data_IF_313829413187
#
_entry.id   IF_313829413187
#
_cell.length_a   1.000
_cell.length_b   1.000
_cell.length_c   1.000
_cell.angle_alpha   90.00
_cell.angle_beta   90.00
_cell.angle_gamma   90.00
#
_symmetry.space_group_name_H-M   'P 1'
#
loop_
_entity.id
_entity.type
_entity.pdbx_description
1 polymer ?
#
# COMPACT_ATOMS: atom_id res chain seq x y z
N UNK A 1 -19.37 -12.67 32.92
CA UNK A 1 -18.77 -12.28 31.52
C UNK A 1 -17.88 -10.94 31.70
N UNK A 2 -16.25 -10.87 31.87
CA UNK A 2 -15.70 -9.47 32.08
C UNK A 2 -16.17 -8.42 30.88
N UNK A 3 -16.55 -7.24 31.41
CA UNK A 3 -17.11 -6.34 30.25
C UNK A 3 -16.03 -5.66 29.33
N UNK A 4 -14.37 -5.89 29.90
CA UNK A 4 -13.48 -6.03 28.88
C UNK A 4 -13.20 -6.57 27.83
N UNK A 5 -13.61 -7.99 28.03
CA UNK A 5 -13.24 -9.19 26.72
C UNK A 5 -14.18 -8.79 25.90
N UNK A 6 -15.80 -8.15 26.05
CA UNK A 6 -16.18 -8.40 25.08
C UNK A 6 -16.39 -6.71 24.59
N UNK A 7 -15.81 -5.57 24.73
CA UNK A 7 -15.23 -4.85 23.99
C UNK A 7 -13.77 -4.81 23.21
N UNK A 8 -13.03 -5.63 23.65
CA UNK A 8 -11.67 -6.29 22.99
C UNK A 8 -12.25 -7.26 21.64
N UNK A 9 -13.44 -7.68 21.86
CA UNK A 9 -13.94 -8.52 21.22
C UNK A 9 -14.11 -7.78 19.63
N UNK A 10 -15.30 -6.73 20.34
CA UNK A 10 -15.79 -6.14 19.60
C UNK A 10 -14.82 -5.37 18.52
N UNK A 11 -13.93 -4.41 18.68
CA UNK A 11 -13.03 -3.71 18.73
C UNK A 11 -12.06 -5.10 17.32
N UNK A 12 -11.99 -5.98 17.52
CA UNK A 12 -10.82 -6.86 16.69
C UNK A 12 -12.21 -6.93 15.54
N UNK A 13 -13.01 -7.27 15.83
CA UNK A 13 -14.19 -7.36 14.53
C UNK A 13 -14.31 -6.46 13.89
N UNK A 14 -14.47 -5.00 14.39
CA UNK A 14 -14.25 -3.88 13.50
C UNK A 14 -13.26 -3.71 12.74
N UNK A 15 -12.09 -4.03 13.64
CA UNK A 15 -10.56 -3.83 12.87
C UNK A 15 -10.87 -5.00 11.60
N UNK A 16 -11.23 -6.35 11.83
CA UNK A 16 -11.10 -6.97 10.56
C UNK A 16 -11.87 -6.38 9.50
N UNK A 17 -13.34 -6.36 9.81
CA UNK A 17 -14.31 -5.47 8.87
C UNK A 17 -13.79 -4.53 7.73
N UNK A 18 -13.00 -3.59 8.79
CA UNK A 18 -12.32 -2.69 8.46
C UNK A 18 -11.25 -2.70 6.78
N UNK A 19 -10.40 -3.38 7.56
CA UNK A 19 -9.00 -4.64 6.65
C UNK A 19 -10.14 -4.97 5.47
N UNK A 20 -10.95 -5.84 5.71
CA UNK A 20 -11.58 -6.52 4.47
C UNK A 20 -12.38 -5.63 3.49
N UNK A 21 -12.88 -4.36 3.71
CA UNK A 21 -13.57 -3.55 3.23
C UNK A 21 -12.52 -2.88 2.17
N UNK A 22 -11.79 -2.21 3.28
CA UNK A 22 -10.83 -1.77 2.60
C UNK A 22 -9.95 -1.90 1.76
N UNK A 23 -9.74 -3.40 1.99
CA UNK A 23 -8.53 -3.75 0.93
C UNK A 23 -9.55 -4.31 -0.27
N UNK A 24 -10.53 -5.02 -0.45
CA UNK A 24 -11.46 -4.89 -1.62
C UNK A 24 -11.46 -3.66 -2.02
N UNK A 25 -12.03 -2.48 -1.62
CA UNK A 25 -11.63 -1.12 -2.19
C UNK A 25 -10.40 -0.82 -2.73
N UNK A 26 -9.71 -1.04 -2.44
CA UNK A 26 -7.99 -0.86 -2.57
C UNK A 26 -7.49 -1.26 -3.82
N UNK A 27 -8.15 -2.84 -3.63
CA UNK A 27 -7.81 -3.49 -5.11
C UNK A 27 -8.64 -2.96 -6.63
N UNK A 28 -10.07 -2.38 -6.07
CA UNK A 28 -11.04 -2.37 -6.98
C UNK A 28 -10.73 -0.31 -7.64
N UNK A 29 -10.11 0.05 -6.83
CA UNK A 29 -9.38 1.10 -7.04
C UNK A 29 -8.05 0.89 -7.82
N UNK A 30 -7.23 0.36 -8.03
CA UNK A 30 -5.78 -0.25 -8.45
C UNK A 30 -6.41 -0.76 -9.44
N UNK A 31 -7.17 -1.53 -9.59
CA UNK A 31 -8.10 -2.73 -11.03
C UNK A 31 -7.75 -1.16 -11.77
N UNK A 32 -8.87 -0.77 -11.88
CA UNK A 32 -9.96 0.44 -12.54
C UNK A 32 -9.00 1.53 -12.99
N UNK A 33 -7.80 2.16 -11.78
CA UNK A 33 -6.90 3.61 -11.88
C UNK A 33 -5.70 3.23 -12.42
N UNK A 34 -4.94 2.03 -12.52
CA UNK A 34 -3.54 1.91 -13.10
C UNK A 34 -3.55 2.37 -14.44
N UNK A 35 -4.76 2.22 -15.50
CA UNK A 35 -4.60 2.43 -16.55
C UNK A 35 -4.05 2.01 -17.43
N UNK A 36 -3.46 0.17 -17.08
CA UNK A 36 -2.74 -0.15 -17.98
C UNK A 36 -1.16 0.63 -17.71
N UNK A 37 -0.81 1.75 -17.22
CA UNK A 37 0.57 1.72 -16.80
C UNK A 37 1.24 1.29 -16.24
N UNK A 38 2.63 0.34 -16.33
CA UNK A 38 3.87 0.12 -16.04
C UNK A 38 5.22 0.06 -15.74
N UNK A 39 5.82 -0.26 -15.40
CA UNK A 39 7.11 -0.03 -15.69
C UNK A 39 7.90 -1.70 -15.05
N UNK A 40 8.29 -2.50 -16.20
CA UNK A 40 8.77 -3.42 -15.73
C UNK A 40 8.31 -4.13 -14.41
N UNK A 41 7.12 -4.11 -15.33
CA UNK A 41 5.82 -4.85 -14.17
C UNK A 41 5.53 -4.26 -12.81
N UNK A 42 5.74 -3.50 -12.47
CA UNK A 42 5.21 -1.94 -11.55
C UNK A 42 4.57 -1.44 -11.81
N UNK A 43 3.12 -1.84 -11.41
CA UNK A 43 2.01 -0.57 -11.97
C UNK A 43 1.98 0.83 -11.18
N UNK A 44 1.74 1.46 -12.11
CA UNK A 44 1.52 2.93 -11.73
C UNK A 44 0.18 3.12 -10.62
N UNK A 45 0.35 3.62 -9.54
CA UNK A 45 -0.63 3.11 -8.36
C UNK A 45 -1.08 4.37 -7.26
N UNK A 46 -2.14 4.92 -8.39
CA UNK A 46 -2.70 6.14 -7.69
C UNK A 46 -3.88 5.49 -6.30
N UNK A 47 -3.68 4.76 -6.23
CA UNK A 47 -4.92 3.52 -5.26
C UNK A 47 -4.16 3.89 -3.78
N UNK A 48 -3.46 3.75 -3.52
CA UNK A 48 -2.02 4.09 -2.55
C UNK A 48 -3.15 5.32 -1.20
N UNK A 49 -3.94 6.32 -2.20
CA UNK A 49 -4.89 6.84 -1.11
C UNK A 49 -5.51 6.21 -0.43
N UNK A 50 -5.97 5.23 -0.65
CA UNK A 50 -7.33 4.08 0.07
C UNK A 50 -6.48 3.79 0.95
N UNK A 51 -5.32 2.77 1.18
CA UNK A 51 -4.65 2.43 2.45
C UNK A 51 -3.96 3.28 3.30
N UNK A 52 -3.47 4.46 2.75
CA UNK A 52 -2.72 5.75 3.39
C UNK A 52 -4.16 6.33 4.06
N UNK A 53 -5.00 6.60 3.78
CA UNK A 53 -6.05 7.28 4.72
C UNK A 53 -6.83 6.09 5.85
N UNK A 54 -7.42 5.03 5.32
CA UNK A 54 -7.65 4.05 6.36
C UNK A 54 -5.94 3.70 7.70
N UNK A 55 -5.05 3.53 7.15
CA UNK A 55 -3.51 3.38 8.12
C UNK A 55 -3.77 5.01 8.92
N UNK A 56 -4.30 6.30 8.77
CA UNK A 56 -4.52 7.63 9.55
C UNK A 56 -5.13 7.30 10.50
N UNK A 57 -6.75 6.83 10.12
CA UNK A 57 -7.83 6.63 10.47
C UNK A 57 -7.75 5.54 11.80
N UNK A 58 -7.75 4.78 11.33
CA UNK A 58 -7.90 3.37 12.22
C UNK A 58 -6.56 2.49 12.92
N UNK A 59 -5.24 3.13 12.16
CA UNK A 59 -4.18 2.44 12.58
C UNK A 59 -3.24 2.25 11.94
N UNK A 60 -2.02 1.98 12.29
CA UNK A 60 -0.80 0.77 11.29
C UNK A 60 -1.35 -0.39 11.03
N UNK A 61 -2.01 -1.37 11.62
CA UNK A 61 -1.91 -2.59 11.48
C UNK A 61 -3.10 -2.58 10.91
N UNK A 62 -4.60 -1.97 11.03
CA UNK A 62 -5.48 -2.14 9.84
C UNK A 62 -4.76 -1.40 8.58
N UNK A 63 -4.51 -0.45 8.71
CA UNK A 63 -4.18 0.17 7.23
C UNK A 63 -2.97 -0.53 6.99
N UNK A 64 -1.86 -1.47 7.13
CA UNK A 64 -1.11 -1.91 6.38
C UNK A 64 -1.65 -3.44 6.37
N UNK A 65 -2.09 -4.23 6.78
CA UNK A 65 -3.53 -5.04 6.28
C UNK A 65 -3.98 -5.29 5.23
N UNK A 66 -4.76 -3.81 5.27
CA UNK A 66 -5.66 -3.64 4.25
C UNK A 66 -4.94 -3.27 3.23
N UNK A 67 -3.60 -2.82 2.88
CA UNK A 67 -2.33 -2.52 2.06
C UNK A 67 -2.25 -3.97 1.50
N UNK A 68 -1.68 -4.82 2.14
CA UNK A 68 -1.72 -6.34 1.86
C UNK A 68 -2.62 -6.89 1.47
N UNK A 69 -4.23 -7.05 1.56
CA UNK A 69 -4.94 -7.55 1.07
C UNK A 69 -5.10 -7.23 -0.36
N UNK A 70 -5.06 -5.83 -0.41
CA UNK A 70 -5.77 -5.16 -1.98
C UNK A 70 -4.59 -5.40 -2.95
N UNK A 71 -3.47 -4.89 -2.25
CA UNK A 71 -2.39 -5.81 -3.33
C UNK A 71 -1.87 -6.90 -3.95
N UNK A 72 -2.51 -7.28 -3.38
CA UNK A 72 -2.45 -8.99 -3.14
C UNK A 72 -3.50 -9.41 -4.17
N UNK A 73 -4.79 -8.80 -4.11
CA UNK A 73 -6.45 -9.46 -4.98
C UNK A 73 -5.84 -8.90 -6.74
N UNK A 74 -5.24 -7.50 -6.53
CA UNK A 74 -4.81 -6.71 -7.76
C UNK A 74 -3.61 -7.20 -8.22
N UNK A 75 -2.98 -7.44 -7.71
CA UNK A 75 -1.94 -8.69 -8.88
C UNK A 75 -2.16 -9.92 -9.14
N UNK A 76 -3.15 -10.62 -8.36
CA UNK A 76 -3.67 -12.05 -8.66
C UNK A 76 -4.45 -11.68 -10.10
N UNK A 77 -5.11 -10.38 -9.87
CA UNK A 77 -6.46 -9.82 -10.79
C UNK A 77 -5.22 -9.49 -12.28
N UNK A 78 -4.39 -8.85 -11.85
CA UNK A 78 -3.59 -8.32 -12.91
C UNK A 78 -2.39 -8.93 -13.73
N UNK A 79 -1.60 -9.76 -13.13
CA UNK A 79 -1.09 -10.22 -13.87
C UNK A 79 -0.28 -11.79 -13.20
N UNK A 80 -1.40 -12.73 -11.90
CA UNK A 80 -1.57 -14.00 -11.41
C UNK A 80 -0.44 -14.39 -10.80
N UNK A 81 0.41 -13.76 -10.62
CA UNK A 81 1.62 -14.31 -9.95
C UNK A 81 1.60 -14.22 -8.34
N UNK A 82 0.80 -14.82 -7.54
CA UNK A 82 1.01 -15.06 -6.62
C UNK A 82 2.24 -14.71 -5.75
N UNK A 83 3.08 -15.36 -5.88
CA UNK A 83 4.39 -15.36 -5.29
C UNK A 83 5.74 -14.23 -4.82
N UNK A 84 5.10 -13.58 -6.81
CA UNK A 84 5.72 -12.41 -6.41
C UNK A 84 5.46 -11.27 -5.56
N UNK A 85 3.98 -11.37 -5.66
CA UNK A 85 3.20 -10.69 -4.81
C UNK A 85 3.45 -10.91 -3.14
N UNK A 86 3.62 -12.19 -2.98
CA UNK A 86 3.74 -12.36 -1.29
C UNK A 86 4.54 -12.05 -1.45
N UNK A 87 6.28 -11.69 -1.59
CA UNK A 87 7.25 -11.54 -1.36
C UNK A 87 8.30 -10.04 -1.52
N UNK A 88 7.36 -9.58 -2.60
CA UNK A 88 7.95 -8.26 -3.00
C UNK A 88 6.49 -7.03 -2.37
N UNK A 89 4.87 -7.70 -3.50
CA UNK A 89 4.12 -6.64 -3.09
C UNK A 89 3.44 -6.21 -1.96
N UNK A 90 3.18 -7.12 -1.40
CA UNK A 90 2.48 -7.21 -0.03
C UNK A 90 3.43 -7.40 1.40
N UNK A 91 4.74 -7.38 1.51
CA UNK A 91 5.74 -6.94 1.96
C UNK A 91 5.65 -5.47 2.06
N UNK A 92 5.89 -4.75 0.85
CA UNK A 92 6.18 -3.54 0.56
C UNK A 92 5.38 -2.77 1.33
N UNK A 93 3.57 -2.81 0.64
CA UNK A 93 2.75 -2.21 1.29
C UNK A 93 2.10 -2.35 2.37
N UNK A 94 2.34 -3.46 3.05
CA UNK A 94 2.32 -3.71 4.37
C UNK A 94 2.72 -2.31 5.41
N UNK A 95 4.31 -2.57 5.48
CA UNK A 95 5.47 -1.74 5.91
C UNK A 95 5.05 -0.89 6.09
N UNK A 96 4.81 0.33 4.40
CA UNK A 96 4.57 1.26 4.11
C UNK A 96 3.65 2.06 5.06
N UNK A 97 2.27 1.69 4.94
CA UNK A 97 0.86 2.05 5.41
C UNK A 97 1.29 1.47 6.91
N UNK A 98 1.50 0.64 7.20
CA UNK A 98 2.01 0.40 9.00
C UNK A 98 2.41 1.36 9.22
N UNK A 99 3.70 2.11 8.88
CA UNK A 99 4.59 2.63 9.20
C UNK A 99 3.71 4.21 9.52
N UNK A 100 2.75 4.63 8.14
CA UNK A 100 2.31 6.01 8.25
C UNK A 100 1.10 5.77 9.09
N UNK A 101 0.22 4.55 9.17
CA UNK A 101 -0.72 4.85 10.49
C UNK A 101 -0.16 4.61 12.37
N UNK A 102 1.28 3.94 12.13
CA UNK A 102 1.70 4.28 13.48
C UNK A 102 1.92 5.49 13.90
N UNK A 103 2.77 6.27 13.10
CA UNK A 103 3.19 7.18 13.25
C UNK A 103 2.16 8.29 13.26
N UNK A 104 1.40 8.58 11.97
CA UNK A 104 0.17 9.58 12.13
C UNK A 104 -1.33 9.27 12.16
N UNK A 105 -1.27 8.74 12.92
CA UNK A 105 -2.88 8.58 14.16
C UNK A 105 -2.90 10.15 14.34
N UNK A 106 -2.10 10.74 15.27
CA UNK A 106 -2.77 11.97 15.84
C UNK A 106 -2.24 13.22 13.89
N UNK A 107 -2.83 13.57 13.41
CA UNK A 107 -2.56 13.78 12.06
C UNK A 107 -2.07 15.25 11.96
N UNK A 108 -0.50 15.49 12.07
CA UNK A 108 -0.40 16.93 11.68
C UNK A 108 0.49 16.49 10.11
N UNK A 109 -0.02 17.70 9.74
CA UNK A 109 0.77 17.80 8.07
C UNK A 109 1.83 17.46 7.62
N UNK A 110 2.91 18.35 8.84
CA UNK A 110 4.54 18.08 8.85
C UNK A 110 4.72 16.16 8.81
N UNK A 111 4.26 16.27 9.97
CA UNK A 111 5.14 14.71 9.98
C UNK A 111 4.19 13.50 9.31
N UNK A 112 2.87 13.75 8.85
CA UNK A 112 2.53 13.16 7.55
C UNK A 112 3.55 13.23 6.53
N UNK A 113 3.90 14.46 5.83
CA UNK A 113 4.54 14.33 4.78
C UNK A 113 5.76 13.86 5.21
N UNK A 114 6.63 14.38 6.37
CA UNK A 114 8.04 13.10 6.29
C UNK A 114 7.88 11.42 6.55
N UNK A 115 6.78 11.42 7.29
CA UNK A 115 6.76 9.79 7.59
C UNK A 115 6.18 9.19 6.43
N UNK A 116 4.83 10.21 5.24
CA UNK A 116 4.77 9.60 4.40
C UNK A 116 6.26 8.84 3.41
N UNK A 117 6.94 10.07 3.15
CA UNK A 117 7.95 10.21 1.99
C UNK A 117 9.16 9.13 2.45
N UNK A 118 9.15 9.19 4.11
CA UNK A 118 9.94 7.95 4.42
C UNK A 118 9.47 6.45 4.06
N UNK A 119 8.08 6.42 4.56
CA UNK A 119 7.43 4.60 4.38
C UNK A 119 7.30 4.54 3.25
N UNK A 120 6.99 5.73 1.98
CA UNK A 120 7.16 5.34 0.70
C UNK A 120 8.32 5.18 -0.21
N UNK A 121 9.48 5.82 0.36
CA UNK A 121 10.97 5.45 0.12
C UNK A 121 11.17 3.85 0.64
N UNK A 122 10.89 3.67 1.88
CA UNK A 122 10.82 2.36 2.15
C UNK A 122 10.47 1.30 1.01
N UNK A 123 9.21 1.19 1.18
CA UNK A 123 8.11 0.71 0.16
C UNK A 123 8.74 0.38 -1.34
N UNK A 124 9.17 1.30 -1.93
CA UNK A 124 9.51 1.74 -3.29
C UNK A 124 11.00 1.17 -3.38
N UNK A 125 11.95 0.65 -1.97
CA UNK A 125 13.41 -0.15 -2.05
C UNK A 125 12.98 -1.08 -1.95
N UNK A 126 12.27 -1.91 -1.08
CA UNK A 126 11.21 -3.48 -1.36
C UNK A 126 11.29 -3.26 -2.71
N UNK A 127 10.11 -3.12 -3.11
CA UNK A 127 9.71 -3.18 -4.25
C UNK A 127 11.03 -3.12 -5.30
N UNK A 128 11.72 -2.54 -5.45
CA UNK A 128 12.60 -2.28 -6.81
C UNK A 128 13.90 -3.30 -6.63
N UNK A 129 14.33 -3.50 -4.89
CA UNK A 129 15.00 -4.64 -4.89
C UNK A 129 14.47 -6.00 -5.03
N UNK A 130 13.01 -6.13 -4.03
CA UNK A 130 12.72 -7.71 -4.79
C UNK A 130 12.53 -7.89 -6.30
N UNK A 131 11.84 -6.95 -7.12
CA UNK A 131 11.97 -6.92 -8.27
C UNK A 131 13.29 -7.50 -9.13
N UNK A 132 14.14 -6.67 -8.45
CA UNK A 132 15.78 -7.06 -8.94
C UNK A 132 16.01 -8.65 -8.71
N UNK A 133 16.07 -9.10 -7.82
CA UNK A 133 16.14 -10.11 -7.37
C UNK A 133 14.93 -11.47 -7.87
N UNK A 134 13.72 -11.12 -8.07
CA UNK A 134 12.88 -11.62 -9.39
C UNK A 134 13.41 -11.77 -10.01
N UNK A 135 13.90 -10.87 -10.61
CA UNK A 135 13.94 -11.07 -12.60
C UNK A 135 14.95 -11.74 -12.84
N UNK A 136 15.87 -12.01 -11.40
CA UNK A 136 16.98 -13.50 -12.19
C UNK A 136 16.68 -14.81 -12.26
N UNK A 137 15.49 -14.90 -11.85
CA UNK A 137 15.32 -16.17 -11.66
C UNK A 137 13.74 -16.28 -12.09
N UNK A 138 12.43 -15.66 -12.55
CA UNK A 138 11.62 -15.85 -12.86
C UNK A 138 11.48 -15.03 -13.82
N UNK A 139 10.30 -14.89 -15.02
CA UNK A 139 9.55 -13.77 -15.63
C UNK A 139 9.02 -12.58 -14.76
N UNK A 140 9.96 -11.66 -16.06
CA UNK A 140 8.93 -10.08 -15.24
C UNK A 140 7.40 -10.21 -15.16
N UNK A 141 6.49 -9.97 -14.33
CA UNK A 141 5.02 -9.19 -14.81
C UNK A 141 4.47 -9.01 -16.53
N UNK A 142 3.91 -9.58 -17.24
CA UNK A 142 3.86 -8.98 -18.60
C UNK A 142 4.71 -9.51 -19.51
N UNK A 143 5.63 -10.50 -19.11
CA UNK A 143 6.42 -10.91 -19.76
C UNK A 143 6.82 -12.34 -20.28
N UNK A 144 6.87 -12.98 -21.28
CA UNK A 144 6.85 -14.86 -20.94
C UNK A 144 8.12 -15.10 -21.25
N UNK A 145 9.39 -14.19 -21.08
CA UNK A 145 10.70 -14.94 -20.70
C UNK A 145 11.80 -14.40 -20.26
N UNK A 146 12.42 -14.74 -19.57
CA UNK A 146 13.54 -14.44 -18.66
C UNK A 146 14.38 -13.09 -18.96
N UNK A 147 13.71 -12.09 -18.24
CA UNK A 147 14.92 -10.21 -18.30
C UNK A 147 15.40 -10.30 -16.96
N UNK A 148 16.52 -10.84 -16.78
CA UNK A 148 17.20 -10.05 -15.47
C UNK A 148 17.76 -8.96 -16.04
N UNK A 149 16.99 -7.86 -14.72
CA UNK A 149 17.27 -6.61 -14.31
C UNK A 149 18.96 -6.34 -13.94
N UNK A 150 19.50 -5.59 -14.39
CA UNK A 150 20.50 -5.12 -14.26
C UNK A 150 20.73 -3.97 -12.89
N UNK A 151 21.52 -3.54 -12.47
CA UNK A 151 21.43 -2.45 -11.37
C UNK A 151 20.37 -1.21 -11.96
N UNK A 152 20.92 -0.84 -13.34
CA UNK A 152 19.91 0.55 -13.21
C UNK A 152 18.51 0.39 -13.47
N UNK A 153 18.16 -0.78 -13.83
CA UNK A 153 16.45 -0.78 -14.08
C UNK A 153 16.15 -1.11 -12.73
N UNK A 154 16.82 -1.92 -12.08
CA UNK A 154 16.20 -1.96 -10.63
C UNK A 154 15.96 -0.80 -9.51
N UNK A 155 17.42 0.31 -9.94
CA UNK A 155 17.09 1.70 -9.13
C UNK A 155 16.50 2.48 -9.97
N UNK A 156 16.10 2.47 -10.74
CA UNK A 156 15.07 3.16 -12.24
C UNK A 156 13.35 2.80 -11.36
N UNK A 157 12.93 1.27 -10.94
CA UNK A 157 12.02 0.87 -10.13
C UNK A 157 11.51 1.61 -9.10
N UNK A 158 13.16 1.57 -8.27
CA UNK A 158 12.72 2.50 -7.32
C UNK A 158 12.26 3.76 -7.47
N UNK A 159 12.70 3.94 -8.21
CA UNK A 159 12.29 5.90 -8.83
C UNK A 159 10.86 5.98 -9.15
N UNK A 160 10.98 4.76 -10.00
CA UNK A 160 9.18 4.86 -10.42
C UNK A 160 8.31 4.69 -9.44
N UNK A 161 8.05 4.17 -8.68
CA UNK A 161 7.56 3.75 -7.39
C UNK A 161 7.39 4.84 -6.93
N UNK A 162 8.32 5.36 -6.54
CA UNK A 162 8.16 6.74 -5.32
C UNK A 162 7.48 7.94 -6.23
N UNK A 163 8.20 7.99 -7.43
CA UNK A 163 7.59 9.34 -8.00
C UNK A 163 5.52 8.93 -8.67
N UNK A 164 5.93 7.97 -8.86
CA UNK A 164 4.37 7.68 -9.79
C UNK A 164 3.34 7.96 -8.23
N UNK A 165 3.54 6.98 -7.17
CA UNK A 165 2.61 7.28 -5.96
C UNK A 165 2.12 8.68 -5.15
N UNK A 166 3.72 9.17 -5.19
CA UNK A 166 4.16 10.20 -3.72
C UNK A 166 3.14 11.63 -4.38
N UNK A 167 2.64 12.00 -5.64
CA UNK A 167 1.30 13.11 -5.81
C UNK A 167 0.47 12.93 -5.36
N UNK A 168 -0.10 11.39 -5.13
CA UNK A 168 -1.27 10.68 -4.59
C UNK A 168 -1.23 11.32 -2.94
N UNK A 169 -0.08 10.33 -2.18
CA UNK A 169 -0.23 10.67 -0.99
C UNK A 169 0.40 12.02 -0.14
N UNK A 170 0.80 12.93 -1.43
CA UNK A 170 1.41 14.19 -0.84
C UNK A 170 0.23 15.01 -1.15
N UNK A 171 -0.62 15.23 -2.21
CA UNK A 171 -1.90 16.41 -2.64
C UNK A 171 -3.14 15.82 -1.94
N UNK A 172 -3.36 13.87 -2.01
CA UNK A 172 -4.88 13.78 -2.47
C UNK A 172 -4.99 13.36 -0.88
N UNK A 173 -4.21 12.59 -0.02
CA UNK A 173 -4.53 12.04 1.28
C UNK A 173 -4.68 12.85 2.49
N UNK A 174 -3.77 14.31 2.62
CA UNK A 174 -4.20 15.32 3.47
C UNK A 174 -5.61 15.68 3.31
N UNK A 175 -6.12 16.43 2.25
CA UNK A 175 -7.61 16.89 2.47
C UNK A 175 -8.61 15.58 2.68
N UNK A 176 -8.29 14.66 2.25
CA UNK A 176 -9.41 13.63 2.08
C UNK A 176 -9.21 13.01 3.68
N UNK A 177 -8.03 13.15 4.28
CA UNK A 177 -8.06 12.99 5.92
C UNK A 177 -9.23 13.74 6.85
N UNK A 178 -8.85 15.02 6.30
CA UNK A 178 -9.38 16.05 7.02
C UNK A 178 -10.80 16.26 6.78
N UNK A 179 -10.98 15.95 5.69
CA UNK A 179 -12.88 16.04 5.12
C UNK A 179 -13.76 14.75 6.04
N UNK A 180 -13.03 13.55 6.27
CA UNK A 180 -13.02 12.24 6.78
C UNK A 180 -13.35 12.68 8.49
N UNK A 181 -12.49 13.33 9.26
CA UNK A 181 -12.35 13.76 10.25
C UNK A 181 -13.21 14.69 11.20
N UNK A 182 -13.45 15.90 10.38
CA UNK A 182 -14.37 16.64 10.27
C UNK A 182 -15.56 16.48 10.76
N UNK A 183 -16.38 14.93 9.83
CA UNK A 183 -17.46 14.42 9.57
C UNK A 183 -17.41 13.28 10.49
N UNK A 184 -17.11 12.36 11.03
CA UNK A 184 -17.01 11.83 12.07
C UNK A 184 -16.05 11.95 12.98
N UNK A 185 -16.64 12.73 14.05
CA UNK A 185 -16.29 12.83 15.54
C UNK A 185 -15.97 11.73 16.07
N UNK A 186 -14.38 10.97 15.23
CA UNK A 186 -13.96 9.86 16.26
C UNK A 186 -13.88 10.46 17.55
N UNK A 187 -14.82 10.43 18.91
CA UNK A 187 -14.11 10.48 20.22
C UNK A 187 -13.11 9.61 20.71
#
# INVERSE_FOLDING_TARGET
MNPLDSSQKARRYQNLAITAISGALYAAVGITTYFGLNFYGVKFWPAVIVPATIAILFGGRVGGASAALGIFIADIVSHGIALLSLTVGVPSNYIAFYLIGRFCRQFNIKRYLLVSTIALAIGSTIIGVGMYLWSQYFPLPFQSELTPLTFIPALSLIMWTFISEAPFLYIIVPPLVKAIRTRVQVK
#
